data_IF_404089295224
#
_entry.id   IF_404089295224
#
_cell.length_a   1.000
_cell.length_b   1.000
_cell.length_c   1.000
_cell.angle_alpha   90.00
_cell.angle_beta   90.00
_cell.angle_gamma   90.00
#
_symmetry.space_group_name_H-M   'P 1'
#
loop_
_entity.id
_entity.type
_entity.pdbx_description
1 polymer ?
#
# COMPACT_ATOMS: atom_id res chain seq x y z
N UNK A 1 18.46 12.32 -10.60
CA UNK A 1 17.89 13.84 -10.08
C UNK A 1 16.93 14.10 -11.76
N UNK A 2 15.75 14.66 -11.18
CA UNK A 2 14.75 14.79 -12.62
C UNK A 2 15.10 15.77 -12.89
N UNK A 3 14.89 15.99 -14.30
CA UNK A 3 15.49 17.29 -15.58
C UNK A 3 14.77 18.23 -14.86
N UNK A 4 15.70 19.30 -15.06
CA UNK A 4 14.57 20.70 -15.05
C UNK A 4 13.63 20.88 -15.26
N UNK A 5 12.39 21.21 -14.21
CA UNK A 5 11.39 21.98 -14.67
C UNK A 5 10.60 19.96 -14.96
N UNK A 6 10.58 19.15 -14.47
CA UNK A 6 10.04 17.82 -15.04
C UNK A 6 9.80 17.02 -13.30
N UNK A 7 8.45 16.75 -13.72
CA UNK A 7 8.01 16.00 -12.56
C UNK A 7 7.94 14.31 -12.83
N UNK A 8 8.00 13.78 -11.47
CA UNK A 8 8.15 11.70 -11.76
C UNK A 8 6.51 12.05 -12.49
N UNK A 9 6.74 10.54 -13.45
CA UNK A 9 5.47 10.15 -14.04
C UNK A 9 4.95 8.77 -12.59
N UNK A 10 3.74 9.04 -12.68
CA UNK A 10 3.05 8.51 -11.85
C UNK A 10 1.47 7.90 -12.18
N UNK A 11 0.84 6.77 -12.26
CA UNK A 11 -0.54 6.53 -12.57
C UNK A 11 -1.52 7.61 -12.84
N UNK A 12 -1.49 8.56 -12.13
CA UNK A 12 -2.31 9.41 -11.76
C UNK A 12 -2.16 11.02 -12.91
N UNK A 13 -0.87 10.79 -13.28
CA UNK A 13 -0.41 12.14 -13.95
C UNK A 13 -0.02 12.06 -15.30
N UNK A 14 0.08 10.92 -15.78
CA UNK A 14 0.28 10.55 -17.70
C UNK A 14 -1.04 11.08 -17.99
N UNK A 15 -0.83 11.69 -19.33
CA UNK A 15 -1.47 11.91 -20.52
C UNK A 15 -2.15 10.86 -20.94
N UNK A 16 -3.54 11.00 -21.37
CA UNK A 16 -4.26 9.67 -22.06
C UNK A 16 -4.18 9.60 -23.10
N UNK A 17 -3.62 8.50 -23.72
CA UNK A 17 -2.88 7.98 -25.10
C UNK A 17 -4.41 7.09 -25.76
N UNK A 18 -4.86 7.50 -26.54
CA UNK A 18 -6.11 6.48 -26.98
C UNK A 18 -5.55 5.76 -28.29
N UNK A 19 -6.19 4.43 -28.68
CA UNK A 19 -5.37 4.10 -30.01
C UNK A 19 -5.78 4.87 -31.11
N UNK A 20 -6.73 5.71 -31.41
CA UNK A 20 -6.53 6.34 -32.63
C UNK A 20 -5.66 7.25 -32.90
N UNK A 21 -5.54 7.97 -31.79
CA UNK A 21 -3.64 9.16 -31.70
C UNK A 21 -2.82 7.95 -32.30
N UNK A 22 -2.54 6.86 -31.46
CA UNK A 22 -1.46 6.43 -31.95
C UNK A 22 -1.57 5.95 -33.72
N UNK A 23 -2.54 5.30 -34.11
CA UNK A 23 -2.79 5.05 -35.41
C UNK A 23 -2.65 6.29 -36.54
N UNK A 24 -3.28 7.49 -36.30
CA UNK A 24 -3.28 8.48 -37.01
C UNK A 24 -1.87 8.98 -36.88
N UNK A 25 -1.03 9.22 -35.69
CA UNK A 25 0.68 9.12 -36.01
C UNK A 25 1.43 8.10 -36.77
N UNK A 26 0.98 7.15 -36.44
CA UNK A 26 1.92 6.19 -37.28
C UNK A 26 1.64 6.26 -38.43
N UNK A 27 0.71 6.36 -39.10
CA UNK A 27 -0.10 6.72 -40.21
C UNK A 27 0.50 7.97 -41.39
N UNK A 28 0.91 9.10 -40.40
CA UNK A 28 1.67 9.88 -40.89
C UNK A 28 2.90 10.25 -40.48
N UNK A 29 3.89 9.32 -40.08
CA UNK A 29 5.00 9.52 -40.03
C UNK A 29 5.74 8.52 -40.75
N UNK A 30 6.55 8.90 -41.54
CA UNK A 30 7.46 8.32 -42.40
C UNK A 30 8.31 7.09 -41.99
N UNK A 31 8.78 7.60 -41.20
CA UNK A 31 9.52 6.73 -39.95
C UNK A 31 9.21 5.40 -39.40
N UNK A 32 7.72 5.59 -39.56
CA UNK A 32 7.15 3.54 -39.09
C UNK A 32 6.76 3.09 -40.23
N UNK A 33 6.78 3.84 -41.48
CA UNK A 33 6.14 3.49 -42.79
C UNK A 33 6.65 2.86 -43.52
N UNK A 34 8.31 2.96 -43.27
CA UNK A 34 9.59 1.91 -43.85
C UNK A 34 9.67 0.81 -43.77
N UNK A 35 9.59 -0.34 -44.88
CA UNK A 35 9.89 -1.14 -44.80
C UNK A 35 10.42 -2.20 -43.90
N UNK A 36 11.28 -1.80 -43.36
CA UNK A 36 12.06 -2.00 -42.02
C UNK A 36 11.46 -1.83 -40.82
N UNK A 37 10.62 -1.06 -40.95
CA UNK A 37 9.71 -1.38 -39.87
C UNK A 37 8.14 -1.95 -39.51
N UNK A 38 7.59 -1.92 -40.95
CA UNK A 38 6.29 -2.50 -41.10
C UNK A 38 6.11 -4.13 -40.76
N UNK A 39 7.00 -4.33 -40.27
CA UNK A 39 7.06 -5.81 -40.02
C UNK A 39 7.37 -6.68 -38.45
N UNK A 40 8.45 -7.21 -38.21
CA UNK A 40 8.71 -7.87 -37.14
C UNK A 40 9.27 -6.92 -36.17
N UNK A 41 9.96 -6.01 -36.19
CA UNK A 41 10.38 -4.49 -35.52
C UNK A 41 9.25 -4.06 -34.73
N UNK A 42 7.54 -3.50 -35.51
CA UNK A 42 6.85 -2.68 -34.76
C UNK A 42 5.60 -4.15 -34.11
N UNK A 43 5.62 -5.26 -34.26
CA UNK A 43 5.05 -6.17 -33.66
C UNK A 43 5.54 -6.17 -32.20
N UNK A 44 7.25 -6.51 -32.27
CA UNK A 44 8.14 -7.06 -31.28
C UNK A 44 8.04 -5.57 -30.41
N UNK A 45 8.22 -4.26 -30.97
CA UNK A 45 8.02 -3.65 -29.99
C UNK A 45 6.85 -2.39 -29.68
N UNK A 46 5.93 -3.50 -29.59
CA UNK A 46 4.73 -3.25 -29.46
C UNK A 46 4.15 -4.69 -28.36
N UNK A 47 5.50 -5.04 -28.04
CA UNK A 47 4.84 -6.32 -27.12
C UNK A 47 4.33 -5.95 -25.14
N UNK A 48 3.79 -6.03 -24.70
CA UNK A 48 3.60 -5.95 -23.21
C UNK A 48 4.34 -5.96 -22.80
N UNK A 49 5.14 -7.16 -22.51
CA UNK A 49 6.28 -7.51 -21.72
C UNK A 49 7.67 -6.78 -21.82
N UNK A 50 7.61 -6.73 -23.32
CA UNK A 50 8.70 -5.52 -23.52
C UNK A 50 8.76 -4.28 -22.94
N UNK A 51 7.93 -3.46 -23.16
CA UNK A 51 7.45 -2.21 -22.72
C UNK A 51 7.77 -2.16 -21.33
N UNK A 52 7.07 -2.83 -20.64
CA UNK A 52 6.79 -3.23 -19.07
C UNK A 52 8.63 -3.85 -18.48
N UNK A 53 8.87 -4.19 -19.28
CA UNK A 53 10.52 -4.32 -18.65
C UNK A 53 11.87 -3.22 -18.85
N UNK A 54 11.20 -2.72 -20.46
CA UNK A 54 12.07 -1.96 -20.87
C UNK A 54 12.50 -0.42 -20.40
N UNK A 55 11.04 -0.10 -19.91
CA UNK A 55 10.65 1.45 -20.25
C UNK A 55 10.82 1.82 -18.84
N UNK A 56 11.70 2.72 -18.30
CA UNK A 56 11.87 3.25 -16.98
C UNK A 56 12.57 4.59 -16.76
N UNK A 57 12.50 5.61 -15.71
CA UNK A 57 12.60 7.02 -15.46
C UNK A 57 11.64 7.83 -16.15
N UNK A 58 10.74 7.37 -15.66
CA UNK A 58 9.78 8.12 -16.92
C UNK A 58 9.45 9.27 -16.52
N UNK A 59 9.33 10.89 -16.75
CA UNK A 59 9.03 12.21 -16.36
C UNK A 59 8.32 12.74 -17.25
N UNK A 60 7.23 14.07 -16.73
CA UNK A 60 6.25 14.37 -17.71
C UNK A 60 6.93 16.16 -17.20
N UNK A 61 6.69 16.99 -17.96
CA UNK A 61 6.13 18.29 -18.27
C UNK A 61 5.01 18.70 -18.91
N UNK A 62 4.31 20.07 -18.55
CA UNK A 62 3.24 20.35 -18.93
C UNK A 62 3.36 21.59 -19.49
N UNK A 63 3.30 22.18 -20.56
CA UNK A 63 3.36 23.31 -21.20
C UNK A 63 2.43 23.97 -22.05
N UNK A 64 1.16 24.68 -21.27
CA UNK A 64 0.02 24.76 -21.82
C UNK A 64 -1.13 24.05 -21.94
N UNK A 65 -1.28 23.32 -23.22
CA UNK A 65 -1.62 22.09 -23.84
C UNK A 65 -1.19 21.19 -24.34
N UNK A 66 0.55 21.08 -23.90
CA UNK A 66 1.04 20.32 -24.68
C UNK A 66 1.73 19.62 -23.29
N UNK A 67 1.55 18.26 -23.40
CA UNK A 67 2.29 17.27 -22.61
C UNK A 67 3.59 16.83 -23.21
N UNK A 68 4.85 17.14 -22.26
CA UNK A 68 6.10 16.47 -22.51
C UNK A 68 6.24 15.26 -22.55
N UNK A 69 6.58 13.71 -22.45
CA UNK A 69 7.35 12.68 -21.62
C UNK A 69 8.91 12.98 -21.99
N UNK A 70 9.66 12.32 -21.16
CA UNK A 70 10.97 11.78 -21.29
C UNK A 70 10.95 10.46 -20.33
N UNK A 71 11.62 9.63 -21.09
CA UNK A 71 11.81 8.11 -20.29
C UNK A 71 13.67 7.52 -20.89
N UNK A 72 13.69 6.77 -20.43
CA UNK A 72 14.70 5.90 -20.75
C UNK A 72 14.37 4.66 -20.71
N UNK A 73 14.65 3.35 -22.27
CA UNK A 73 14.23 2.41 -22.65
C UNK A 73 15.56 1.99 -22.74
N UNK A 74 15.31 0.10 -21.86
CA UNK A 74 16.74 -0.31 -21.79
C UNK A 74 16.48 -1.77 -23.20
N UNK A 75 17.55 -1.78 -24.31
CA UNK A 75 17.58 -2.65 -25.07
C UNK A 75 18.13 -4.07 -24.58
N UNK A 76 16.92 -5.02 -25.29
CA UNK A 76 16.41 -6.54 -24.87
C UNK A 76 17.76 -7.00 -25.18
N UNK A 77 18.55 -7.20 -26.32
CA UNK A 77 19.55 -7.78 -26.34
C UNK A 77 21.07 -7.37 -25.76
N UNK A 78 20.84 -5.61 -25.50
CA UNK A 78 21.88 -5.76 -24.32
C UNK A 78 21.72 -4.16 -23.46
N UNK A 79 21.61 -4.85 -22.45
CA UNK A 79 20.69 -4.68 -21.24
C UNK A 79 21.75 -4.14 -20.54
N UNK A 80 23.71 -4.18 -20.64
CA UNK A 80 24.41 -3.75 -19.67
C UNK A 80 25.28 -2.17 -20.70
N UNK A 81 24.42 -1.55 -21.97
CA UNK A 81 24.87 -0.29 -22.74
C UNK A 81 23.88 0.63 -22.06
N UNK A 82 24.58 2.10 -22.68
CA UNK A 82 23.66 2.94 -21.91
C UNK A 82 22.05 3.16 -22.60
N UNK A 83 20.68 3.36 -21.63
CA UNK A 83 19.47 3.24 -22.23
C UNK A 83 19.32 4.36 -23.03
N UNK A 84 18.43 4.37 -24.21
CA UNK A 84 17.87 5.29 -25.37
C UNK A 84 17.34 6.39 -24.67
N UNK A 85 17.33 7.40 -24.86
CA UNK A 85 16.36 8.53 -23.96
C UNK A 85 15.57 8.74 -25.40
N UNK A 86 14.09 8.76 -25.03
CA UNK A 86 12.65 9.00 -25.70
C UNK A 86 11.65 9.91 -25.54
N UNK A 87 11.76 10.60 -25.90
CA UNK A 87 10.94 12.17 -25.64
C UNK A 87 9.41 11.71 -26.48
N UNK A 88 8.40 12.17 -25.72
CA UNK A 88 7.07 11.57 -26.50
C UNK A 88 6.64 13.28 -25.94
N UNK A 89 6.12 14.13 -27.32
CA UNK A 89 4.67 15.28 -27.25
C UNK A 89 3.67 15.06 -27.55
N UNK A 90 2.52 15.49 -26.90
CA UNK A 90 1.36 15.16 -26.55
C UNK A 90 0.59 16.31 -26.78
N UNK A 91 -0.34 16.85 -27.78
CA UNK A 91 -0.90 17.65 -27.29
C UNK A 91 -2.83 17.26 -26.76
N UNK A 92 -2.49 17.68 -25.51
CA UNK A 92 -3.38 17.06 -24.68
C UNK A 92 -5.42 17.65 -24.89
N UNK A 93 -4.87 19.20 -25.32
CA UNK A 93 -6.55 19.52 -25.80
C UNK A 93 -6.70 18.85 -27.46
N UNK A 94 -5.98 18.39 -28.54
CA UNK A 94 -6.29 18.46 -29.90
C UNK A 94 -6.65 16.40 -29.76
N UNK A 95 -6.33 15.80 -28.59
CA UNK A 95 -5.96 15.06 -28.40
C UNK A 95 -5.49 14.12 -29.52
N UNK A 96 -3.70 14.72 -29.51
CA UNK A 96 -3.10 13.92 -30.53
C UNK A 96 -1.69 13.86 -30.25
N UNK A 97 -0.73 13.01 -31.15
CA UNK A 97 0.34 12.61 -30.89
C UNK A 97 1.65 13.92 -31.82
N UNK A 98 2.21 14.47 -31.14
CA UNK A 98 2.67 15.69 -31.59
C UNK A 98 4.38 15.22 -32.55
N UNK A 99 4.92 14.55 -31.57
CA UNK A 99 6.66 13.80 -31.96
C UNK A 99 6.64 12.90 -31.11
N UNK A 100 7.39 11.95 -31.48
CA UNK A 100 8.12 10.99 -30.67
C UNK A 100 9.78 11.06 -31.08
N UNK A 101 11.21 11.67 -29.93
CA UNK A 101 11.98 11.33 -30.31
C UNK A 101 12.55 9.91 -30.39
N UNK A 102 12.48 9.48 -31.31
CA UNK A 102 13.14 7.98 -31.86
C UNK A 102 13.24 7.89 -33.45
N UNK A 103 13.65 7.44 -33.94
CA UNK A 103 13.25 7.16 -35.18
C UNK A 103 13.57 5.54 -35.00
N UNK A 104 13.30 4.95 -34.07
CA UNK A 104 13.63 3.56 -34.14
C UNK A 104 11.99 2.40 -33.39
N UNK A 105 12.36 1.59 -32.92
CA UNK A 105 11.68 0.44 -31.73
C UNK A 105 11.15 1.29 -30.69
N UNK A 106 12.12 1.91 -30.32
CA UNK A 106 12.14 2.17 -28.84
C UNK A 106 10.74 3.21 -28.85
N UNK A 107 10.33 3.78 -29.69
CA UNK A 107 9.65 5.46 -30.01
C UNK A 107 8.17 4.12 -29.50
N UNK A 108 7.55 3.32 -30.73
CA UNK A 108 6.81 2.68 -30.54
C UNK A 108 6.64 1.97 -29.49
N UNK A 109 7.26 1.08 -28.72
CA UNK A 109 7.31 0.85 -27.22
C UNK A 109 7.03 1.64 -26.53
N UNK A 110 7.19 2.95 -26.38
CA UNK A 110 7.48 3.96 -25.78
C UNK A 110 5.68 4.96 -25.78
N UNK A 111 4.93 4.71 -26.65
CA UNK A 111 4.00 5.37 -27.37
C UNK A 111 3.08 4.11 -26.60
N UNK A 112 2.96 3.18 -26.88
CA UNK A 112 2.35 1.65 -26.77
C UNK A 112 2.16 1.73 -25.11
N UNK A 113 3.10 1.97 -24.44
CA UNK A 113 3.46 1.54 -23.26
C UNK A 113 2.83 3.06 -22.14
N UNK A 114 2.83 4.21 -22.98
CA UNK A 114 1.74 5.32 -22.63
C UNK A 114 0.40 5.22 -22.53
N UNK A 115 -0.17 4.37 -23.82
CA UNK A 115 -1.10 4.11 -24.10
C UNK A 115 -1.83 3.28 -22.81
N UNK A 116 -1.48 2.05 -22.79
CA UNK A 116 -1.85 0.88 -21.31
C UNK A 116 -1.75 1.51 -20.30
N UNK A 117 -1.04 2.59 -19.89
CA UNK A 117 -0.98 2.91 -18.69
C UNK A 117 -1.47 4.13 -18.38
N UNK A 118 -2.10 4.55 -19.69
CA UNK A 118 -3.33 6.05 -19.04
C UNK A 118 -4.49 5.23 -19.20
N UNK A 119 -4.68 4.06 -19.77
CA UNK A 119 -6.36 3.64 -19.70
C UNK A 119 -6.67 2.78 -18.47
N UNK A 120 -5.74 2.27 -17.90
CA UNK A 120 -5.85 1.04 -16.44
C UNK A 120 -5.48 2.09 -15.43
N UNK A 121 -5.75 3.05 -14.85
CA UNK A 121 -5.42 3.75 -13.05
C UNK A 121 -5.97 2.59 -12.55
N UNK A 122 -5.06 2.01 -11.54
CA UNK A 122 -5.53 1.44 -10.81
C UNK A 122 -6.10 1.64 -9.36
N UNK A 123 -7.24 1.94 -8.74
CA UNK A 123 -7.75 1.89 -7.72
C UNK A 123 -6.98 2.00 -6.48
N UNK A 124 -6.78 1.29 -6.41
CA UNK A 124 -5.87 0.59 -5.10
C UNK A 124 -4.24 0.93 -5.06
N UNK A 125 -3.57 1.40 -6.31
CA UNK A 125 -1.86 1.42 -6.40
C UNK A 125 -1.68 3.15 -7.16
N UNK A 126 -0.72 3.75 -6.88
CA UNK A 126 -0.47 4.97 -6.97
C UNK A 126 1.06 4.67 -8.01
N UNK A 127 1.10 3.66 -8.83
CA UNK A 127 2.24 3.26 -9.45
C UNK A 127 3.22 4.47 -9.96
N UNK A 128 4.38 4.35 -8.93
CA UNK A 128 5.78 5.11 -9.43
C UNK A 128 6.46 5.07 -10.97
N UNK A 129 6.70 5.30 -12.23
CA UNK A 129 7.04 4.72 -13.38
C UNK A 129 8.59 5.54 -13.49
N UNK A 130 8.79 6.54 -12.20
CA UNK A 130 10.63 6.67 -12.30
C UNK A 130 11.23 5.64 -11.44
N UNK A 131 11.48 4.54 -11.68
CA UNK A 131 12.19 3.37 -11.73
C UNK A 131 13.04 2.97 -12.84
N UNK A 132 14.34 2.51 -11.90
CA UNK A 132 15.04 1.53 -12.98
C UNK A 132 14.66 0.63 -14.02
N UNK A 133 14.66 0.47 -15.37
CA UNK A 133 13.95 -0.60 -16.10
C UNK A 133 14.50 -1.50 -15.42
N UNK A 134 13.53 -2.57 -15.54
CA UNK A 134 13.60 -4.15 -14.86
C UNK A 134 14.99 -4.98 -15.63
N UNK A 135 14.48 -4.49 -17.28
CA UNK A 135 15.96 -5.55 -17.81
C UNK A 135 17.49 -4.94 -17.26
N UNK A 136 17.52 -3.83 -17.04
CA UNK A 136 18.94 -2.73 -16.77
C UNK A 136 19.09 -3.37 -15.51
N UNK A 137 18.43 -4.25 -14.50
CA UNK A 137 18.68 -4.86 -12.76
C UNK A 137 19.31 -6.46 -13.35
N UNK A 138 19.20 -6.88 -14.45
CA UNK A 138 19.46 -8.45 -14.98
C UNK A 138 21.05 -8.41 -14.57
N UNK A 139 21.49 -9.55 -13.91
CA UNK A 139 22.83 -9.51 -12.72
C UNK A 139 23.09 -8.50 -12.08
N UNK A 140 22.37 -7.58 -11.67
CA UNK A 140 23.22 -6.58 -10.65
C UNK A 140 22.50 -7.21 -9.19
N UNK A 141 21.37 -7.82 -8.91
CA UNK A 141 20.64 -8.63 -7.66
C UNK A 141 21.91 -9.78 -7.38
N UNK A 142 22.35 -9.63 -6.01
CA UNK A 142 22.66 -10.89 -5.11
C UNK A 142 21.46 -11.31 -5.03
N UNK A 143 21.04 -12.71 -5.46
CA UNK A 143 20.11 -13.50 -5.23
C UNK A 143 19.88 -13.86 -4.19
N UNK A 144 21.26 -13.93 -3.29
CA UNK A 144 21.35 -14.68 -2.07
C UNK A 144 22.17 -13.74 -1.14
N UNK A 145 22.18 -13.59 0.00
CA UNK A 145 23.16 -13.36 1.08
C UNK A 145 23.87 -14.37 1.29
N UNK A 146 24.80 -15.37 1.48
CA UNK A 146 24.66 -15.92 2.65
C UNK A 146 25.03 -15.90 3.77
N UNK A 147 24.70 -16.43 4.68
CA UNK A 147 25.00 -15.98 6.08
C UNK A 147 26.12 -15.80 6.45
N UNK A 148 27.65 -16.58 5.67
CA UNK A 148 29.00 -16.24 6.02
C UNK A 148 29.02 -14.48 6.05
N UNK A 149 28.13 -14.08 4.46
CA UNK A 149 28.32 -12.79 4.27
C UNK A 149 28.01 -11.69 5.29
N UNK A 150 27.55 -12.24 6.11
CA UNK A 150 27.21 -11.49 7.45
C UNK A 150 28.29 -11.35 8.42
N UNK A 151 29.29 -11.94 8.44
CA UNK A 151 30.35 -11.92 9.27
C UNK A 151 31.55 -11.45 9.05
N UNK A 152 31.49 -10.32 8.69
CA UNK A 152 32.83 -10.22 8.53
C UNK A 152 33.29 -9.15 9.06
N UNK A 153 32.46 -8.55 9.95
CA UNK A 153 33.18 -7.56 11.82
C UNK A 153 33.04 -8.03 12.70
N UNK A 154 32.79 -9.12 13.44
CA UNK A 154 32.49 -9.68 14.46
C UNK A 154 33.89 -10.48 14.98
N UNK A 155 34.66 -9.74 15.41
CA UNK A 155 35.96 -10.74 15.75
C UNK A 155 35.16 -11.19 16.98
N UNK A 156 34.63 -12.51 17.07
CA UNK A 156 34.98 -13.58 18.19
C UNK A 156 36.05 -13.74 18.47
N UNK A 157 37.06 -13.34 19.16
CA UNK A 157 37.78 -13.77 20.17
C UNK A 157 37.01 -14.55 21.39
N UNK A 158 37.24 -16.01 20.75
CA UNK A 158 38.11 -16.57 21.64
C UNK A 158 36.90 -18.09 20.93
N UNK A 159 37.71 -18.87 20.19
CA UNK A 159 37.29 -20.05 19.78
C UNK A 159 37.49 -21.09 21.15
N UNK A 160 36.48 -21.42 22.34
CA UNK A 160 37.06 -22.26 23.39
C UNK A 160 38.05 -23.48 22.76
N UNK A 161 38.83 -23.89 23.34
CA UNK A 161 40.10 -24.98 22.77
C UNK A 161 39.41 -26.03 22.50
N UNK A 162 39.49 -26.77 21.37
CA UNK A 162 39.07 -28.37 21.56
C UNK A 162 39.86 -29.13 21.68
N UNK A 163 40.21 -29.79 23.28
CA UNK A 163 40.53 -30.79 23.67
C UNK A 163 39.86 -31.52 23.73
N UNK A 164 40.27 -32.51 22.87
CA UNK A 164 40.26 -34.07 22.56
C UNK A 164 40.52 -34.92 24.17
N UNK A 165 39.29 -35.60 24.61
CA UNK A 165 39.02 -36.59 25.88
C UNK A 165 38.27 -36.02 26.75
N UNK A 166 37.42 -37.47 26.95
CA UNK A 166 36.77 -38.21 27.75
C UNK A 166 35.74 -37.45 28.18
N UNK A 167 34.78 -38.25 28.34
CA UNK A 167 33.60 -38.45 29.35
C UNK A 167 32.06 -38.23 29.16
N UNK A 168 31.33 -39.02 28.88
CA UNK A 168 29.37 -38.59 28.66
C UNK A 168 29.33 -37.94 29.80
N UNK A 169 28.98 -36.41 29.96
CA UNK A 169 28.19 -35.99 30.37
C UNK A 169 26.97 -35.47 29.61
N UNK A 170 25.45 -35.22 30.60
CA UNK A 170 24.47 -34.98 29.15
C UNK A 170 24.91 -33.28 29.18
N UNK A 171 25.23 -33.25 27.80
CA UNK A 171 25.25 -31.14 27.78
C UNK A 171 23.98 -30.74 28.28
N UNK A 172 23.88 -29.88 28.37
CA UNK A 172 22.73 -29.00 28.80
C UNK A 172 22.06 -28.49 27.53
N UNK A 173 20.61 -28.19 28.01
CA UNK A 173 20.09 -28.14 26.37
C UNK A 173 20.98 -26.81 25.28
N UNK A 174 21.49 -26.66 24.39
CA UNK A 174 21.99 -25.93 24.19
C UNK A 174 20.87 -24.94 23.21
N UNK A 175 20.66 -24.07 23.69
CA UNK A 175 19.86 -23.12 23.34
C UNK A 175 19.90 -23.13 22.08
N UNK A 176 18.42 -22.82 21.57
CA UNK A 176 18.46 -23.20 19.89
C UNK A 176 18.92 -21.22 19.71
N UNK A 177 19.31 -20.94 17.96
CA UNK A 177 19.50 -19.57 17.42
C UNK A 177 18.37 -19.04 17.83
N UNK A 178 17.33 -19.28 18.42
CA UNK A 178 15.50 -18.47 18.28
C UNK A 178 15.95 -18.09 19.55
N UNK A 179 16.22 -19.13 20.55
CA UNK A 179 16.10 -18.93 21.71
C UNK A 179 17.38 -17.37 22.40
N UNK A 180 18.32 -17.65 21.81
CA UNK A 180 19.86 -16.83 22.25
C UNK A 180 19.34 -15.44 21.23
N UNK A 181 18.77 -15.24 20.32
CA UNK A 181 18.67 -14.20 20.03
C UNK A 181 17.43 -13.23 20.08
N UNK A 182 16.02 -14.46 21.09
CA UNK A 182 15.16 -13.65 21.90
C UNK A 182 15.33 -13.03 23.25
N UNK A 183 16.63 -13.89 23.60
CA UNK A 183 17.26 -13.61 25.10
C UNK A 183 18.05 -12.12 24.78
N UNK A 184 18.85 -12.01 23.88
CA UNK A 184 19.25 -11.05 23.21
C UNK A 184 18.44 -9.80 22.82
N UNK A 185 17.52 -10.09 22.21
CA UNK A 185 16.67 -9.01 22.04
C UNK A 185 15.75 -8.03 23.10
N UNK A 186 15.38 -8.99 24.43
CA UNK A 186 14.60 -8.78 25.34
C UNK A 186 16.06 -8.22 26.14
N UNK A 187 16.96 -8.67 26.50
CA UNK A 187 18.08 -7.69 27.13
C UNK A 187 18.24 -6.37 26.81
N UNK A 188 17.97 -6.05 25.56
CA UNK A 188 18.17 -4.99 25.08
C UNK A 188 17.13 -4.53 24.78
N UNK A 189 15.91 -4.55 24.96
CA UNK A 189 14.83 -3.98 24.41
C UNK A 189 14.29 -3.73 23.27
N UNK A 190 14.66 -4.39 22.61
CA UNK A 190 14.73 -4.37 21.30
C UNK A 190 13.30 -4.28 20.63
N UNK A 191 13.01 -3.48 20.23
CA UNK A 191 11.01 -3.61 19.11
C UNK A 191 11.81 -4.21 17.76
N UNK A 192 10.75 -5.38 17.29
CA UNK A 192 10.98 -5.75 15.94
C UNK A 192 10.12 -6.68 16.02
N UNK A 193 10.02 -7.06 14.74
CA UNK A 193 9.03 -7.98 14.33
C UNK A 193 9.05 -9.51 14.91
N UNK A 194 10.52 -10.06 14.37
CA UNK A 194 10.95 -11.20 15.30
C UNK A 194 10.16 -11.39 17.26
N UNK A 195 10.55 -10.31 17.82
CA UNK A 195 10.09 -9.94 19.15
C UNK A 195 8.86 -9.77 19.36
N UNK A 196 7.53 -9.56 18.52
CA UNK A 196 6.28 -9.10 18.56
C UNK A 196 6.06 -10.88 18.32
N UNK A 197 6.42 -11.81 17.07
CA UNK A 197 6.25 -12.68 17.03
C UNK A 197 6.59 -13.89 17.96
N UNK A 198 7.44 -13.30 18.98
CA UNK A 198 7.65 -14.66 19.46
C UNK A 198 7.94 -14.20 21.18
N UNK A 199 7.60 -13.22 21.38
CA UNK A 199 6.62 -12.38 22.22
C UNK A 199 5.50 -12.97 22.99
N UNK A 200 4.84 -14.03 23.77
CA UNK A 200 3.97 -14.26 24.14
C UNK A 200 3.22 -13.18 23.88
N UNK A 201 2.04 -12.61 22.97
CA UNK A 201 1.14 -11.70 23.24
C UNK A 201 -0.05 -11.69 24.11
N UNK A 202 -0.34 -10.82 25.48
CA UNK A 202 -1.02 -11.54 25.86
C UNK A 202 -2.41 -12.32 25.74
N UNK A 203 -1.79 -13.69 26.41
CA UNK A 203 -2.63 -14.93 26.21
C UNK A 203 -3.94 -14.71 25.63
N UNK A 204 -4.32 -14.05 26.71
CA UNK A 204 -6.08 -13.13 26.49
C UNK A 204 -6.23 -13.06 24.87
N UNK A 205 -5.47 -12.59 24.35
CA UNK A 205 -6.10 -11.90 23.00
C UNK A 205 -5.46 -12.85 21.76
N UNK A 206 -5.09 -13.71 21.87
CA UNK A 206 -4.42 -15.02 21.08
C UNK A 206 -5.80 -14.91 20.08
N UNK A 207 -7.04 -15.17 20.49
CA UNK A 207 -8.63 -15.85 19.98
C UNK A 207 -9.11 -15.16 18.58
N UNK A 208 -8.54 -13.99 19.29
CA UNK A 208 -8.56 -12.54 18.22
C UNK A 208 -7.64 -12.36 17.12
N UNK A 209 -6.31 -12.79 17.54
CA UNK A 209 -5.75 -12.62 15.97
C UNK A 209 -5.44 -13.37 15.24
N UNK A 210 -5.72 -12.64 13.79
CA UNK A 210 -5.99 -13.24 12.77
C UNK A 210 -4.97 -14.42 12.55
N UNK A 211 -3.60 -13.84 12.42
CA UNK A 211 -2.42 -14.54 12.11
C UNK A 211 -2.26 -15.89 13.19
N UNK A 212 -2.20 -15.51 14.53
CA UNK A 212 -2.41 -16.77 15.49
C UNK A 212 -3.64 -18.43 15.20
N UNK A 213 -4.28 -17.49 14.40
CA UNK A 213 -5.62 -18.64 14.30
C UNK A 213 -5.25 -19.43 13.13
N UNK A 214 -4.38 -18.81 12.09
CA UNK A 214 -4.45 -19.31 10.83
C UNK A 214 -3.23 -20.08 11.36
N UNK A 215 -2.34 -19.51 12.26
CA UNK A 215 -1.50 -21.10 12.70
C UNK A 215 -2.02 -21.98 13.42
N UNK A 216 -3.15 -21.96 14.36
CA UNK A 216 -3.58 -22.73 15.12
C UNK A 216 -4.43 -24.07 13.82
N UNK A 217 -5.36 -23.24 13.01
CA UNK A 217 -6.17 -23.64 11.84
C UNK A 217 -5.46 -24.66 11.44
N UNK A 218 -4.26 -24.41 10.47
CA UNK A 218 -2.97 -24.87 9.81
C UNK A 218 -2.47 -26.40 10.63
N UNK A 219 -2.25 -26.39 11.55
CA UNK A 219 -2.00 -27.29 12.20
C UNK A 219 -3.22 -28.03 13.09
N UNK A 220 -4.11 -27.56 12.99
CA UNK A 220 -5.54 -29.17 13.05
C UNK A 220 -5.60 -29.46 11.99
N UNK A 221 -5.41 -29.30 10.59
CA UNK A 221 -5.26 -29.96 9.39
C UNK A 221 -6.02 -29.21 8.39
N UNK A 222 -6.82 -27.71 8.65
CA UNK A 222 -7.63 -26.74 7.55
C UNK A 222 -6.69 -26.57 6.45
N UNK A 223 -7.70 -26.70 5.48
CA UNK A 223 -7.01 -26.21 4.17
C UNK A 223 -7.49 -25.26 3.49
N UNK A 224 -9.21 -24.84 3.67
CA UNK A 224 -10.26 -23.87 2.92
C UNK A 224 -10.28 -22.43 3.61
N UNK A 225 -10.30 -21.61 2.60
CA UNK A 225 -10.82 -20.10 3.59
C UNK A 225 -12.31 -19.96 4.32
N UNK A 226 -13.35 -20.89 3.76
CA UNK A 226 -14.32 -21.11 4.33
C UNK A 226 -14.44 -21.69 5.89
N UNK A 227 -13.44 -22.63 6.00
CA UNK A 227 -13.46 -23.26 6.81
C UNK A 227 -12.56 -22.42 7.84
N UNK A 228 -11.70 -21.39 7.69
CA UNK A 228 -10.79 -21.00 8.08
C UNK A 228 -11.65 -19.88 8.98
N UNK A 229 -12.82 -19.18 8.20
CA UNK A 229 -13.45 -17.92 8.75
C UNK A 229 -14.48 -18.83 10.06
N UNK A 230 -15.42 -19.66 9.37
CA UNK A 230 -16.11 -20.23 10.76
C UNK A 230 -15.16 -20.90 11.70
N UNK A 231 -14.08 -21.54 11.59
CA UNK A 231 -13.06 -21.79 12.89
C UNK A 231 -12.62 -20.28 13.81
N UNK A 232 -12.56 -19.22 13.15
CA UNK A 232 -11.89 -18.32 13.83
C UNK A 232 -13.12 -17.94 13.90
N UNK A 233 -14.44 -17.66 14.08
CA UNK A 233 -15.42 -17.40 14.33
C UNK A 233 -16.08 -17.98 15.36
N UNK A 234 -15.60 -19.30 15.28
CA UNK A 234 -16.10 -20.35 16.76
C UNK A 234 -14.84 -20.15 17.82
N UNK A 235 -14.03 -19.41 17.95
CA UNK A 235 -12.95 -18.95 18.96
C UNK A 235 -13.29 -17.58 18.96
N UNK A 236 -13.45 -16.82 18.45
CA UNK A 236 -14.21 -15.37 19.17
C UNK A 236 -15.12 -15.25 20.12
N UNK A 237 -15.22 -14.61 21.27
CA UNK A 237 -16.16 -14.35 21.69
C UNK A 237 -16.79 -13.05 21.86
N UNK A 238 -17.82 -12.36 22.29
CA UNK A 238 -18.24 -11.20 22.15
C UNK A 238 -17.74 -10.53 23.56
N UNK A 239 -17.11 -11.10 24.59
CA UNK A 239 -16.76 -10.37 25.72
C UNK A 239 -15.48 -10.16 25.31
N UNK A 240 -14.57 -11.28 24.83
CA UNK A 240 -13.24 -10.75 23.90
C UNK A 240 -12.94 -9.67 23.26
N UNK A 241 -14.20 -9.58 22.42
CA UNK A 241 -14.33 -8.76 21.63
C UNK A 241 -14.88 -7.32 22.31
N UNK A 242 -15.25 -7.39 23.59
CA UNK A 242 -15.61 -6.02 24.28
C UNK A 242 -14.02 -5.36 24.93
N UNK A 243 -13.75 -6.05 25.05
CA UNK A 243 -12.24 -6.47 26.04
C UNK A 243 -11.24 -5.58 24.73
N UNK A 244 -11.22 -6.17 23.99
CA UNK A 244 -10.35 -5.84 22.86
C UNK A 244 -10.62 -3.66 22.79
N UNK A 245 -11.72 -3.60 22.29
CA UNK A 245 -12.20 -2.57 21.82
C UNK A 245 -11.49 -1.28 23.28
N UNK A 246 -11.88 -1.52 24.36
CA UNK A 246 -11.73 -1.06 25.75
C UNK A 246 -10.20 -0.98 25.45
N UNK A 247 -9.10 -2.14 25.65
CA UNK A 247 -8.24 -1.74 25.62
C UNK A 247 -7.23 -1.10 24.36
N UNK A 248 -7.74 -0.93 23.49
CA UNK A 248 -7.29 -0.79 22.06
C UNK A 248 -8.09 0.73 21.76
N UNK A 249 -8.72 1.54 22.68
CA UNK A 249 -9.44 3.24 22.28
C UNK A 249 -8.04 4.42 22.18
N UNK A 250 -6.97 4.06 23.14
CA UNK A 250 -5.97 4.42 22.48
C UNK A 250 -5.55 4.54 20.79
N UNK A 251 -6.04 3.80 20.19
CA UNK A 251 -6.02 3.87 18.24
C UNK A 251 -4.67 3.99 18.18
N UNK A 252 -4.10 4.90 17.55
CA UNK A 252 -2.91 4.96 16.93
C UNK A 252 -1.49 5.32 18.23
N UNK A 253 -1.91 5.40 19.37
CA UNK A 253 -0.85 5.17 20.37
C UNK A 253 -1.29 4.16 20.91
N UNK A 254 -1.89 2.72 20.63
CA UNK A 254 -1.86 1.54 21.08
C UNK A 254 -1.32 0.58 19.80
N UNK A 255 -0.33 -0.77 20.70
CA UNK A 255 0.29 -1.59 20.54
C UNK A 255 -0.37 -2.51 19.78
N UNK A 256 -1.28 -2.78 20.75
CA UNK A 256 -2.19 -4.13 20.90
C UNK A 256 -3.66 -3.53 19.39
N UNK A 257 -3.65 -2.72 19.51
CA UNK A 257 -4.51 -1.90 17.97
C UNK A 257 -3.65 -1.88 16.68
N UNK A 258 -2.77 -1.99 16.71
CA UNK A 258 -1.78 -2.45 15.19
C UNK A 258 -2.13 -3.85 15.59
N UNK A 259 -1.65 -4.76 16.65
CA UNK A 259 -1.57 -6.24 16.17
C UNK A 259 -2.66 -6.93 15.90
N UNK A 260 -3.68 -5.88 16.68
CA UNK A 260 -5.98 -6.42 16.25
C UNK A 260 -5.70 -6.65 14.73
N UNK A 261 -5.06 -5.48 14.20
CA UNK A 261 -5.64 -5.08 12.84
C UNK A 261 -4.79 -6.03 11.34
N UNK A 262 -3.51 -6.08 12.21
CA UNK A 262 -2.88 -6.94 11.44
C UNK A 262 -3.54 -8.14 10.98
N UNK A 263 -3.74 -8.35 9.67
CA UNK A 263 -4.21 -9.51 8.70
C UNK A 263 -5.58 -9.29 8.80
N UNK A 264 -6.14 -8.37 9.14
CA UNK A 264 -7.90 -7.92 9.02
C UNK A 264 -8.10 -6.88 8.25
N UNK A 265 -8.78 -6.98 7.17
CA UNK A 265 -9.57 -5.88 6.62
C UNK A 265 -10.60 -4.79 7.62
N UNK A 266 -9.98 -4.20 7.52
CA UNK A 266 -10.18 -2.40 8.25
C UNK A 266 -10.92 -1.68 7.47
N UNK A 267 -12.34 -0.98 7.97
CA UNK A 267 -13.01 -0.09 7.64
C UNK A 267 -12.04 0.47 6.13
N UNK A 268 -11.24 1.22 6.89
CA UNK A 268 -10.71 2.34 5.39
C UNK A 268 -9.69 1.74 4.62
N UNK A 269 -10.05 0.38 3.97
CA UNK A 269 -9.50 -0.40 3.27
C UNK A 269 -10.60 -1.50 2.67
N UNK A 270 -11.73 -1.34 3.09
CA UNK A 270 -13.13 -2.06 2.48
C UNK A 270 -13.18 -2.10 1.28
N UNK A 271 -12.95 -0.57 1.05
CA UNK A 271 -13.56 0.07 -0.73
C UNK A 271 -12.57 -0.52 -1.50
N UNK A 272 -11.26 -0.81 -1.08
CA UNK A 272 -10.28 -1.61 -1.62
C UNK A 272 -9.92 -2.75 -2.09
N UNK A 273 -10.66 -3.47 -1.17
CA UNK A 273 -10.62 -4.43 -0.73
C UNK A 273 -11.55 -5.18 -1.73
N UNK A 274 -13.09 -4.92 -1.67
CA UNK A 274 -13.97 -5.24 -2.40
C UNK A 274 -13.89 -4.70 -3.91
N UNK A 275 -13.21 -4.00 -4.08
CA UNK A 275 -12.79 -3.75 -6.05
C UNK A 275 -11.37 -4.65 -6.57
N UNK A 276 -10.95 -5.59 -5.25
CA UNK A 276 -9.49 -6.06 -5.77
C UNK A 276 -9.84 -7.46 -6.60
N UNK A 277 -9.26 -7.68 -7.55
CA UNK A 277 -9.70 -8.69 -8.39
C UNK A 277 -8.08 -9.58 -8.42
N UNK A 278 -6.59 -9.45 -7.84
CA UNK A 278 -5.80 -9.99 -7.72
C UNK A 278 -5.78 -10.47 -6.32
N UNK A 279 -5.37 -11.75 -6.51
CA UNK A 279 -4.84 -12.41 -5.02
C UNK A 279 -3.67 -12.19 -4.44
N UNK A 280 -2.46 -11.33 -4.69
CA UNK A 280 -1.54 -10.90 -4.38
C UNK A 280 -1.66 -9.41 -4.95
N UNK A 281 -0.52 -8.69 -4.25
CA UNK A 281 -0.18 -7.33 -4.54
C UNK A 281 -0.25 -6.52 -3.56
N UNK A 282 -0.09 -5.01 -3.86
CA UNK A 282 0.40 -4.07 -2.36
C UNK A 282 -1.12 -4.02 -1.75
N UNK A 283 -2.01 -4.51 -2.21
CA UNK A 283 -3.26 -4.13 -1.02
C UNK A 283 -3.09 -5.51 -0.03
N UNK A 284 -2.68 -6.53 -0.61
CA UNK A 284 -2.84 -7.78 0.36
C UNK A 284 -1.78 -7.17 1.38
N UNK A 285 -0.20 -7.10 0.50
CA UNK A 285 0.63 -6.51 1.63
C UNK A 285 0.32 -5.58 2.55
N UNK A 286 -0.55 -4.56 2.12
CA UNK A 286 -1.31 -3.57 2.91
C UNK A 286 -1.58 -4.26 4.32
N UNK A 287 -2.58 -5.04 4.48
CA UNK A 287 -3.22 -5.82 4.97
C UNK A 287 -2.74 -6.46 6.11
N UNK A 288 -1.33 -7.43 5.35
CA UNK A 288 -0.61 -8.07 5.88
C UNK A 288 0.80 -7.56 6.51
N UNK A 289 0.53 -6.31 6.58
CA UNK A 289 1.76 -5.46 7.40
C UNK A 289 3.24 -5.57 6.82
N UNK A 290 2.97 -6.14 5.94
CA UNK A 290 4.44 -6.32 4.49
C UNK A 290 4.95 -4.88 3.73
N UNK A 291 3.69 -3.74 3.83
CA UNK A 291 3.63 -2.90 3.07
C UNK A 291 3.95 -1.57 4.24
N UNK A 292 4.79 -0.88 4.75
CA UNK A 292 4.40 0.12 5.71
C UNK A 292 4.04 1.93 4.95
N UNK A 293 2.88 1.93 5.15
CA UNK A 293 2.54 3.31 4.81
C UNK A 293 3.17 4.42 5.64
N UNK A 294 3.78 5.17 4.71
CA UNK A 294 4.61 6.13 5.05
C UNK A 294 3.66 7.24 5.77
N UNK A 295 4.40 7.70 7.28
CA UNK A 295 3.05 8.97 7.84
C UNK A 295 3.51 10.00 6.56
N UNK A 296 2.48 10.51 6.84
CA UNK A 296 2.09 11.93 5.80
C UNK A 296 2.42 13.37 6.72
N UNK A 297 2.30 14.32 6.14
CA UNK A 297 1.86 15.59 6.79
C UNK A 297 0.29 15.66 6.94
N UNK A 298 -0.41 15.41 6.30
CA UNK A 298 -1.98 15.34 6.17
C UNK A 298 -2.25 14.38 6.88
N UNK A 299 -1.84 13.48 7.68
CA UNK A 299 -2.10 12.37 8.14
C UNK A 299 -1.84 12.93 9.70
N UNK A 300 -0.44 13.59 10.11
CA UNK A 300 -0.21 13.72 10.65
C UNK A 300 -1.18 15.44 11.45
N UNK A 301 -1.46 15.95 10.43
CA UNK A 301 -2.57 17.06 10.72
C UNK A 301 -3.38 16.47 11.03
N UNK A 302 -4.09 15.60 10.55
CA UNK A 302 -5.27 14.73 10.91
C UNK A 302 -5.23 14.57 12.39
N UNK A 303 -4.42 13.61 13.12
CA UNK A 303 -4.59 13.29 14.39
C UNK A 303 -4.11 14.48 15.01
N UNK A 304 -3.54 15.30 15.30
CA UNK A 304 -3.88 16.79 15.95
C UNK A 304 -4.65 17.82 15.73
N UNK A 305 -5.87 17.30 14.88
CA UNK A 305 -7.47 18.31 14.20
C UNK A 305 -8.16 17.33 15.22
N UNK A 306 -8.44 16.33 14.82
CA UNK A 306 -9.46 15.18 15.40
C UNK A 306 -10.20 15.62 16.73
N UNK A 307 -9.27 15.55 17.70
CA UNK A 307 -10.16 16.03 18.91
C UNK A 307 -11.03 17.60 19.07
N UNK A 308 -10.22 18.65 18.23
CA UNK A 308 -11.15 19.99 18.03
C UNK A 308 -11.93 19.64 17.23
N UNK A 309 -12.21 18.79 16.34
CA UNK A 309 -13.09 18.65 15.30
C UNK A 309 -14.28 17.76 15.95
N UNK A 310 -13.76 17.34 16.55
CA UNK A 310 -15.13 16.05 17.10
C UNK A 310 -15.83 16.81 17.70
N UNK A 311 -15.08 17.80 18.94
CA UNK A 311 -15.52 18.91 20.04
C UNK A 311 -16.63 19.76 19.26
N UNK A 312 -15.94 20.14 18.02
CA UNK A 312 -17.10 21.04 17.28
C UNK A 312 -18.43 20.42 16.94
N UNK A 313 -18.30 19.15 16.92
CA UNK A 313 -19.49 18.07 16.07
C UNK A 313 -20.30 17.94 17.97
N UNK A 314 -19.60 17.61 18.30
CA UNK A 314 -20.48 17.34 20.00
C UNK A 314 -21.25 18.84 20.17
N UNK A 315 -20.95 19.73 19.89
CA UNK A 315 -21.85 21.45 19.91
C UNK A 315 -22.42 21.45 18.98
N UNK A 316 -22.35 21.07 17.60
CA UNK A 316 -23.54 20.78 16.90
C UNK A 316 -24.74 19.76 17.16
N UNK A 317 -24.43 18.77 17.63
CA UNK A 317 -25.11 17.28 17.59
C UNK A 317 -26.02 17.30 18.92
N UNK A 318 -25.72 18.20 20.36
CA UNK A 318 -26.04 17.61 21.26
C UNK A 318 -25.85 16.65 21.92
N UNK A 319 -25.17 15.95 21.03
CA UNK A 319 -25.07 14.20 21.75
C UNK A 319 -23.62 14.21 22.10
N UNK A 320 -22.75 13.66 23.35
CA UNK A 320 -21.39 13.36 23.89
C UNK A 320 -21.06 12.22 22.95
N UNK A 321 -19.60 12.67 22.47
CA UNK A 321 -18.94 11.69 21.45
C UNK A 321 -18.02 10.75 22.39
N UNK A 322 -17.77 9.73 22.47
CA UNK A 322 -16.93 8.84 23.00
C UNK A 322 -15.64 8.45 22.19
N UNK A 323 -14.68 8.13 22.71
CA UNK A 323 -13.47 7.42 22.30
C UNK A 323 -14.10 6.00 22.31
N UNK A 324 -13.21 5.37 21.14
CA UNK A 324 -13.76 3.86 21.20
C UNK A 324 -12.30 3.47 20.83
N UNK A 325 -12.03 1.84 20.50
CA UNK A 325 -11.02 1.43 20.20
C UNK A 325 -11.35 0.58 19.21
N UNK A 326 -10.79 -0.68 18.46
CA UNK A 326 -11.07 -1.77 17.42
C UNK A 326 -12.36 -2.25 17.52
N UNK A 327 -13.31 -2.56 16.96
CA UNK A 327 -14.43 -3.41 16.80
C UNK A 327 -14.29 -4.47 16.28
N UNK A 328 -14.87 -5.57 16.38
CA UNK A 328 -14.21 -6.71 15.89
C UNK A 328 -15.26 -7.51 16.26
N UNK A 329 -15.82 -8.56 14.94
CA UNK A 329 -17.27 -9.09 15.63
C UNK A 329 -17.17 -10.74 15.22
N UNK A 330 -17.50 -11.73 15.88
CA UNK A 330 -17.65 -12.82 15.89
C UNK A 330 -17.62 -13.77 14.35
N UNK A 331 -19.29 -12.66 13.72
CA UNK A 331 -19.72 -13.21 12.36
C UNK A 331 -18.98 -13.10 11.53
N UNK A 332 -18.22 -11.76 11.50
CA UNK A 332 -16.92 -11.82 10.45
C UNK A 332 -15.54 -11.31 11.07
N UNK A 333 -15.13 -12.14 11.56
CA UNK A 333 -13.75 -12.36 12.08
C UNK A 333 -12.43 -11.90 11.48
N UNK A 334 -12.16 -11.57 10.20
CA UNK A 334 -11.59 -11.25 9.51
C UNK A 334 -12.11 -9.13 9.21
N UNK A 335 -12.97 -8.93 9.99
CA UNK A 335 -13.08 -7.11 9.45
C UNK A 335 -12.82 -6.95 10.96
N UNK A 336 -12.87 -5.69 11.18
CA UNK A 336 -12.37 -4.61 12.17
C UNK A 336 -12.67 -3.51 11.57
N UNK A 337 -12.88 -2.53 12.50
CA UNK A 337 -13.61 -1.19 12.27
C UNK A 337 -12.98 -0.13 13.62
N UNK A 338 -12.30 0.50 13.28
CA UNK A 338 -12.22 2.04 14.59
C UNK A 338 -12.58 3.19 13.51
N UNK A 339 -13.86 3.49 14.16
CA UNK A 339 -14.49 4.84 13.94
C UNK A 339 -13.25 6.05 15.20
N UNK A 340 -13.58 7.20 14.54
CA UNK A 340 -12.97 8.16 15.15
C UNK A 340 -13.78 8.41 16.83
N UNK A 341 -14.84 8.26 16.51
CA UNK A 341 -15.85 8.31 17.89
C UNK A 341 -17.25 7.78 17.64
N UNK A 342 -17.92 7.40 18.75
CA UNK A 342 -19.05 7.22 18.64
C UNK A 342 -19.90 7.64 20.05
N UNK A 343 -21.31 7.60 19.84
CA UNK A 343 -22.44 7.83 20.44
C UNK A 343 -23.64 6.82 20.21
N UNK A 344 -24.57 6.70 21.04
CA UNK A 344 -25.45 5.67 21.52
C UNK A 344 -25.95 5.09 20.22
N UNK A 345 -26.55 5.55 19.16
CA UNK A 345 -26.91 4.96 17.59
C UNK A 345 -26.21 5.66 16.50
N UNK A 346 -24.88 6.18 16.66
CA UNK A 346 -23.96 7.12 15.75
C UNK A 346 -22.36 6.37 15.57
N UNK A 347 -22.07 6.48 14.80
CA UNK A 347 -20.79 6.36 14.36
C UNK A 347 -19.93 7.12 13.63
N UNK A 348 -19.13 8.06 14.04
CA UNK A 348 -18.75 9.09 13.85
C UNK A 348 -16.87 9.40 12.82
N UNK A 349 -16.66 9.43 11.63
CA UNK A 349 -15.62 9.46 10.54
C UNK A 349 -15.22 10.92 10.26
N UNK A 350 -14.39 11.38 10.41
CA UNK A 350 -13.90 12.49 10.28
C UNK A 350 -12.79 12.47 9.52
N UNK A 351 -12.73 13.88 8.63
CA UNK A 351 -11.95 13.90 7.60
C UNK A 351 -11.14 15.33 7.64
N UNK A 352 -9.80 15.64 7.90
CA UNK A 352 -9.14 16.98 8.06
C UNK A 352 -8.46 17.07 6.20
N UNK A 353 -9.19 17.79 5.58
CA UNK A 353 -8.18 18.11 3.98
C UNK A 353 -7.52 19.42 4.42
N UNK A 354 -6.43 19.28 3.64
CA UNK A 354 -5.95 20.77 3.45
C UNK A 354 -5.80 21.09 2.43
N UNK A 355 -7.11 20.74 1.37
CA UNK A 355 -7.10 21.89 0.32
C UNK A 355 -8.54 21.31 -0.28
N UNK A 356 -9.42 22.52 -0.98
CA UNK A 356 -10.44 22.36 -1.76
C UNK A 356 -10.27 21.05 -2.58
N UNK A 357 -9.17 20.74 -3.25
CA UNK A 357 -9.27 19.60 -3.59
C UNK A 357 -9.56 18.01 -2.85
N UNK A 358 -9.09 17.91 -2.23
CA UNK A 358 -9.46 17.24 -1.09
C UNK A 358 -10.64 16.76 -0.56
N UNK A 359 -11.68 17.84 -0.07
CA UNK A 359 -12.52 17.93 -0.26
C UNK A 359 -13.68 17.30 -1.49
N UNK A 360 -13.11 17.79 -2.66
CA UNK A 360 -13.83 17.34 -3.56
C UNK A 360 -13.42 15.45 -3.93
N UNK A 361 -12.61 14.90 -3.16
CA UNK A 361 -12.38 14.01 -3.30
C UNK A 361 -13.12 12.93 -2.20
N UNK A 362 -13.14 13.37 -0.68
CA UNK A 362 -14.52 13.06 -0.29
C UNK A 362 -15.76 13.31 0.14
N UNK A 363 -16.09 14.49 -1.05
CA UNK A 363 -17.55 14.71 -0.83
C UNK A 363 -17.91 15.32 -2.58
N UNK A 364 -18.75 14.61 -3.53
CA UNK A 364 -18.84 14.92 -4.97
C UNK A 364 -20.59 14.97 -4.71
N UNK A 365 -20.66 16.27 -5.49
CA UNK A 365 -21.88 17.13 -5.54
C UNK A 365 -22.88 16.64 -4.33
N UNK A 366 -22.56 17.00 -3.33
CA UNK A 366 -23.05 17.18 -1.54
C UNK A 366 -22.92 15.93 -1.62
N UNK A 367 -22.53 14.46 -1.90
CA UNK A 367 -22.47 13.06 -1.47
C UNK A 367 -21.35 12.51 -1.19
N UNK A 368 -21.47 12.11 -0.10
CA UNK A 368 -20.25 11.28 0.40
C UNK A 368 -19.47 10.41 -0.42
N UNK A 369 -18.35 10.27 -0.94
CA UNK A 369 -17.69 9.41 -2.24
C UNK A 369 -17.44 7.99 -1.60
N UNK A 370 -18.38 6.86 -2.49
CA UNK A 370 -18.26 5.39 -1.96
C UNK A 370 -17.34 4.87 -1.50
N UNK A 371 -16.32 5.10 -1.57
CA UNK A 371 -14.76 5.07 -0.17
C UNK A 371 -15.05 4.95 0.68
N UNK A 372 -16.00 5.78 0.79
CA UNK A 372 -16.06 6.70 2.47
C UNK A 372 -17.37 6.09 2.64
N UNK A 373 -18.42 6.20 2.36
CA UNK A 373 -19.51 5.08 2.32
C UNK A 373 -19.07 4.14 2.83
N UNK A 374 -18.49 3.46 2.41
CA UNK A 374 -18.06 1.86 2.47
C UNK A 374 -17.32 1.66 4.10
N UNK A 375 -17.03 2.80 3.76
CA UNK A 375 -15.72 2.66 5.37
C UNK A 375 -17.07 2.69 6.31
N UNK A 376 -17.70 3.84 6.55
CA UNK A 376 -19.21 3.92 7.65
C UNK A 376 -19.52 2.86 7.72
N UNK A 377 -20.26 2.18 6.21
CA UNK A 377 -21.10 1.49 6.30
C UNK A 377 -20.38 0.12 7.51
N UNK A 378 -19.35 -0.47 6.88
CA UNK A 378 -18.32 -1.40 8.02
C UNK A 378 -18.83 -0.82 9.61
N UNK A 379 -17.94 0.73 9.85
CA UNK A 379 -17.91 0.73 10.92
C UNK A 379 -19.44 0.82 11.95
N UNK A 380 -20.31 0.81 11.33
CA UNK A 380 -21.74 0.82 11.44
C UNK A 380 -22.58 -0.35 11.75
N UNK A 381 -21.85 -1.25 11.01
CA UNK A 381 -21.84 -3.10 10.98
C UNK A 381 -21.09 -3.62 12.31
N UNK A 382 -19.98 -3.27 12.61
CA UNK A 382 -19.10 -3.56 13.34
C UNK A 382 -19.47 -2.94 14.69
N UNK A 383 -19.89 -2.14 15.08
CA UNK A 383 -20.55 -1.81 16.18
C UNK A 383 -21.77 -0.97 16.37
N UNK A 384 -22.50 -2.14 15.53
CA UNK A 384 -24.03 -2.62 15.47
C UNK A 384 -24.69 -1.04 15.77
N UNK A 385 -24.69 -0.15 15.25
CA UNK A 385 -24.86 1.14 15.26
C UNK A 385 -25.75 1.74 13.73
N UNK A 386 -27.03 2.25 14.15
CA UNK A 386 -27.60 2.56 12.81
C UNK A 386 -27.65 3.43 12.15
N UNK A 387 -26.80 4.49 12.22
CA UNK A 387 -26.64 5.85 11.65
C UNK A 387 -25.01 6.26 11.95
N UNK A 388 -24.12 6.56 10.52
CA UNK A 388 -22.66 7.27 10.57
C UNK A 388 -23.07 8.67 10.70
N UNK A 389 -22.40 9.32 10.49
CA UNK A 389 -21.82 10.68 10.93
C UNK A 389 -20.84 11.32 9.87
N UNK A 390 -20.80 11.53 9.05
CA UNK A 390 -19.17 11.88 8.14
C UNK A 390 -18.83 13.50 8.31
N UNK A 391 -17.71 13.84 9.14
CA UNK A 391 -17.79 15.17 8.71
C UNK A 391 -16.47 15.66 8.46
N UNK A 392 -16.42 16.61 7.50
CA UNK A 392 -15.06 17.26 6.93
C UNK A 392 -14.87 18.58 7.30
N UNK A 393 -13.29 18.65 8.15
CA UNK A 393 -13.24 20.23 8.58
C UNK A 393 -12.89 21.08 7.38
N UNK A 394 -12.75 22.18 7.55
CA UNK A 394 -12.16 23.15 6.48
C UNK A 394 -11.01 23.28 6.19
N UNK A 395 -10.43 23.55 5.27
CA UNK A 395 -8.66 23.17 4.89
C UNK A 395 -8.46 24.17 5.57
N UNK A 396 -8.54 25.14 6.50
CA UNK A 396 -8.25 25.67 7.04
C UNK A 396 -8.79 26.06 8.44
N UNK A 397 -9.02 25.02 8.97
CA UNK A 397 -10.26 24.49 10.26
C UNK A 397 -9.89 25.22 11.44
N UNK A 398 -8.10 25.57 11.63
CA UNK A 398 -7.40 25.94 12.73
C UNK A 398 -7.73 27.48 12.61
N UNK A 399 -8.21 28.21 11.73
CA UNK A 399 -8.31 29.36 11.90
C UNK A 399 -9.88 29.81 11.84
N UNK A 400 -10.77 28.67 11.23
CA UNK A 400 -12.20 29.06 11.02
C UNK A 400 -13.34 28.50 11.88
N UNK A 401 -12.49 26.94 12.31
CA UNK A 401 -13.31 25.96 13.06
C UNK A 401 -14.65 25.58 12.74
N UNK A 402 -14.86 25.82 11.11
CA UNK A 402 -15.85 24.74 10.61
C UNK A 402 -15.86 24.02 9.96
N UNK A 403 -16.84 23.30 9.71
CA UNK A 403 -17.08 21.34 9.71
C UNK A 403 -18.51 21.40 8.60
N UNK A 404 -18.56 20.74 7.74
CA UNK A 404 -19.44 19.94 7.36
C UNK A 404 -19.94 18.83 7.89
N UNK A 405 -21.06 19.09 8.17
CA UNK A 405 -21.69 17.20 8.16
C UNK A 405 -22.74 16.76 7.69
N UNK A 406 -22.37 15.16 7.08
CA UNK A 406 -23.44 14.50 5.99
C UNK A 406 -23.54 13.40 6.71
#
# INVERSE_FOLDING_TARGET
>A
MTSKDFVKATSNNLPRVNMFMIICFVKNDDRFNAAEFRGVKASTSSREEYGDSAVGYVELKREGTVCILQCKVCPEHKVRTKNYSVRLIIDEQEERIVDVSCGCKHALSFVMWVHRRSEEPSPTDVTSYWVKPRLAKIGTSLKFIAASDFSEDFNFSNPRPSTSGDTLTPAAPQSTFKEDLLNVAAANQLEGQIMKHSSTCNEQYVALSVFKQIFKFNREGGTTADNFIEFFSSQMTSNLCKFVEKETRGQSTSALWYEMRFGRITASKIYEFSHCQTPDGTLVETIIGAYKVRDTKYMERGRMLEKRVLRCIENQISNKLHDCGLFVMPGFPVFGASPDAICADLVVEVKCPSSEKQINMYIRDGVIANKYKAQIHIQMLCTNKRRGLFCVADPKFEETENITLL
#
